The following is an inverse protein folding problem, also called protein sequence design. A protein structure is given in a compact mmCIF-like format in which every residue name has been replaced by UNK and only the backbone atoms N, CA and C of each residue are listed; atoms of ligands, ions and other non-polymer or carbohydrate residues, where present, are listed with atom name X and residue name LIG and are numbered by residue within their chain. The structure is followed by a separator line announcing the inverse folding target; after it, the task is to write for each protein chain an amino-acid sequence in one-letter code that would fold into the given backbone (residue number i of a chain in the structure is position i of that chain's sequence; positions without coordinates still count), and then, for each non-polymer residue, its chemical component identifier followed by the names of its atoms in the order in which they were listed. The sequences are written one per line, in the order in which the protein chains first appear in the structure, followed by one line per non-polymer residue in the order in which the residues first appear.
data_IF_268217455513
#
_entry.id   IF_268217455513
#
_cell.length_a   1.000
_cell.length_b   1.000
_cell.length_c   1.000
_cell.angle_alpha   90.00
_cell.angle_beta   90.00
_cell.angle_gamma   90.00
#
_symmetry.space_group_name_H-M   'P 1'
#
loop_
_entity.id
_entity.type
_entity.pdbx_description
1 polymer ?
#
# COMPACT_ATOMS: atom_id res chain seq x y z
N UNK A 1 -9.81 16.47 -19.39
CA UNK A 1 -9.25 15.19 -19.45
C UNK A 1 -7.79 14.88 -19.13
N UNK A 2 -7.74 15.15 -18.29
CA UNK A 2 -6.02 14.88 -17.26
C UNK A 2 -6.03 14.82 -16.08
N UNK A 3 -6.31 13.41 -15.68
CA UNK A 3 -6.24 12.47 -14.68
C UNK A 3 -5.88 11.58 -14.92
N UNK A 4 -4.71 10.96 -14.95
CA UNK A 4 -3.94 9.73 -14.97
C UNK A 4 -2.75 9.86 -14.19
N UNK A 5 -2.70 8.70 -13.09
CA UNK A 5 -1.03 8.55 -12.55
C UNK A 5 -0.80 9.13 -11.12
N UNK A 6 -1.18 8.88 -10.22
CA UNK A 6 -1.28 8.94 -9.19
C UNK A 6 -0.15 7.37 -8.83
N UNK A 7 -0.89 6.19 -9.63
CA UNK A 7 0.32 4.91 -9.40
C UNK A 7 0.66 4.37 -10.51
N UNK A 8 0.11 5.02 -12.16
CA UNK A 8 0.64 4.01 -12.85
C UNK A 8 2.40 4.18 -13.45
N UNK A 9 3.21 4.40 -12.37
CA UNK A 9 4.09 4.48 -12.47
C UNK A 9 5.04 3.58 -11.44
N UNK A 10 4.16 2.78 -10.75
CA UNK A 10 4.91 0.91 -10.06
C UNK A 10 4.38 -0.14 -11.24
N UNK A 11 3.99 0.38 -12.53
CA UNK A 11 3.70 -0.91 -13.56
C UNK A 11 4.99 -0.30 -14.60
N UNK A 12 5.48 -2.20 -14.80
CA UNK A 12 6.28 -2.63 -16.27
C UNK A 12 7.47 -1.84 -16.79
N UNK A 13 8.30 -1.74 -17.12
CA UNK A 13 9.19 -3.37 -17.51
C UNK A 13 11.18 -2.89 -16.95
N UNK A 14 11.11 -4.63 -16.77
CA UNK A 14 12.71 -4.82 -16.83
C UNK A 14 12.83 -4.76 -18.51
N UNK A 15 14.53 -4.87 -19.19
CA UNK A 15 15.79 -4.45 -18.74
C UNK A 15 16.12 -3.21 -19.16
N UNK A 16 17.21 -3.26 -17.88
CA UNK A 16 18.30 -2.24 -18.17
C UNK A 16 19.09 -2.27 -16.77
N UNK A 17 20.29 -3.03 -16.28
CA UNK A 17 20.82 -3.23 -15.87
C UNK A 17 22.18 -3.17 -16.34
N UNK A 18 22.52 -2.10 -15.95
CA UNK A 18 24.06 -1.64 -16.49
C UNK A 18 24.55 -1.06 -15.02
N UNK A 19 24.80 -1.82 -14.12
CA UNK A 19 25.91 -1.22 -13.12
C UNK A 19 25.87 -0.16 -12.85
N UNK A 20 24.82 -0.65 -11.25
CA UNK A 20 25.07 -0.02 -10.02
C UNK A 20 26.07 -0.43 -8.70
N UNK A 21 27.06 0.16 -8.18
CA UNK A 21 27.75 -0.39 -6.85
C UNK A 21 27.12 -0.66 -5.68
N UNK A 22 28.29 -1.64 -4.85
CA UNK A 22 27.25 -2.62 -3.81
C UNK A 22 26.88 -1.69 -2.83
N UNK A 23 25.79 -1.33 -2.52
CA UNK A 23 24.77 -0.59 -1.27
C UNK A 23 25.45 -1.61 -0.36
N UNK A 24 25.81 -1.15 0.67
CA UNK A 24 25.59 -1.93 2.11
C UNK A 24 24.36 -3.42 2.68
N UNK A 25 24.42 -3.96 1.79
CA UNK A 25 23.58 -4.55 2.07
C UNK A 25 24.20 -6.01 3.11
N UNK A 26 23.02 -6.32 3.29
CA UNK A 26 23.45 -7.55 4.31
C UNK A 26 24.00 -8.94 3.27
N UNK A 27 25.07 -9.47 3.90
CA UNK A 27 25.05 -10.82 3.03
C UNK A 27 24.72 -10.98 2.31
N UNK A 28 24.32 -11.71 0.95
CA UNK A 28 23.43 -12.41 -0.07
C UNK A 28 23.56 -13.27 0.57
N UNK A 29 22.11 -14.00 1.00
CA UNK A 29 22.09 -15.32 1.68
C UNK A 29 22.34 -16.69 0.87
N UNK A 30 23.09 -17.37 1.46
CA UNK A 30 23.70 -18.70 1.17
C UNK A 30 23.21 -19.01 0.03
N UNK A 31 23.68 -19.69 -1.36
CA UNK A 31 22.99 -20.57 -2.40
C UNK A 31 22.32 -21.48 -1.66
N UNK A 32 21.30 -21.42 -2.05
CA UNK A 32 19.97 -22.67 -1.89
C UNK A 32 20.33 -24.27 -3.07
N UNK A 33 20.13 -25.05 -2.84
CA UNK A 33 20.22 -25.72 -4.31
C UNK A 33 19.05 -25.96 -5.29
N UNK A 34 19.77 -26.22 -6.41
CA UNK A 34 18.26 -25.66 -7.06
C UNK A 34 17.57 -27.24 -7.18
N UNK A 35 16.28 -26.81 -6.54
CA UNK A 35 15.51 -28.40 -6.51
C UNK A 35 13.91 -28.14 -7.56
N UNK A 36 13.47 -28.88 -7.72
CA UNK A 36 12.14 -29.14 -8.80
C UNK A 36 10.98 -28.45 -8.07
N UNK A 37 11.40 -28.12 -6.45
CA UNK A 37 10.42 -27.36 -6.26
C UNK A 37 10.79 -26.70 -5.02
N UNK A 38 10.82 -24.89 -4.69
CA UNK A 38 11.24 -24.03 -4.10
C UNK A 38 9.76 -23.29 -3.24
N UNK A 39 10.36 -23.00 -2.23
CA UNK A 39 9.72 -21.72 -1.62
C UNK A 39 10.15 -20.38 -1.09
N UNK A 40 9.11 -20.03 -0.69
CA UNK A 40 9.62 -18.57 -0.24
C UNK A 40 8.54 -18.06 0.47
N UNK A 41 8.23 -17.85 1.99
CA UNK A 41 7.61 -16.69 3.03
C UNK A 41 7.90 -15.34 2.84
N UNK A 42 6.70 -14.79 2.62
CA UNK A 42 7.31 -13.26 2.70
C UNK A 42 6.94 -12.74 4.24
N UNK A 43 6.94 -12.50 5.20
CA UNK A 43 6.21 -12.17 6.72
C UNK A 43 6.71 -10.67 6.49
N UNK A 44 5.41 -9.82 6.36
CA UNK A 44 4.75 -8.58 6.35
C UNK A 44 4.28 -8.30 7.21
N UNK A 45 3.76 -6.89 8.10
CA UNK A 45 3.70 -6.36 8.95
C UNK A 45 1.78 -6.27 8.60
N UNK A 46 1.41 -6.86 7.91
CA UNK A 46 -0.24 -7.24 7.39
C UNK A 46 -0.63 -8.24 7.12
N UNK A 47 0.17 -9.19 6.77
CA UNK A 47 0.13 -10.29 5.74
C UNK A 47 1.28 -11.17 5.44
N UNK A 48 1.17 -12.78 5.36
CA UNK A 48 1.92 -14.06 5.04
C UNK A 48 1.77 -14.10 3.62
N UNK A 49 3.06 -14.12 2.96
CA UNK A 49 2.45 -14.49 1.44
C UNK A 49 3.99 -15.70 1.27
N UNK A 50 3.29 -17.07 0.88
CA UNK A 50 4.23 -17.99 0.69
C UNK A 50 4.08 -18.29 -0.86
N UNK A 51 5.03 -17.95 -1.53
CA UNK A 51 5.82 -18.06 -3.28
C UNK A 51 6.44 -19.98 -3.15
N UNK A 52 5.40 -20.65 -3.84
CA UNK A 52 6.44 -21.85 -4.37
C UNK A 52 6.90 -21.43 -6.33
N UNK A 53 7.72 -21.58 -6.35
CA UNK A 53 7.73 -22.22 -7.54
C UNK A 53 8.62 -23.30 -7.94
N UNK A 54 7.79 -23.86 -8.70
CA UNK A 54 8.13 -25.62 -9.40
C UNK A 54 8.57 -25.92 -10.53
N UNK A 55 9.02 -26.90 -11.12
CA UNK A 55 9.35 -27.57 -12.14
C UNK A 55 7.84 -27.97 -12.37
N UNK A 56 7.42 -27.74 -13.93
CA UNK A 56 5.98 -28.76 -13.99
C UNK A 56 5.97 -30.58 -13.92
N UNK A 57 7.57 -30.66 -15.18
CA UNK A 57 7.86 -32.29 -15.25
C UNK A 57 7.59 -33.43 -14.20
N UNK A 58 7.92 -32.81 -12.96
CA UNK A 58 8.33 -33.79 -12.02
C UNK A 58 7.25 -33.57 -11.04
N UNK A 59 6.08 -32.96 -11.40
CA UNK A 59 5.36 -32.43 -10.75
C UNK A 59 3.32 -33.36 -11.53
N UNK A 60 4.21 -33.95 -12.59
CA UNK A 60 3.32 -33.87 -13.64
C UNK A 60 2.55 -35.23 -12.92
N UNK A 61 3.13 -36.77 -12.30
CA UNK A 61 2.77 -37.43 -12.13
C UNK A 61 1.29 -37.33 -10.83
N UNK A 62 1.87 -36.57 -10.04
CA UNK A 62 1.34 -36.37 -8.42
C UNK A 62 0.17 -35.34 -9.10
N UNK A 63 0.18 -34.26 -10.31
CA UNK A 63 -1.04 -33.69 -10.35
C UNK A 63 -1.46 -34.19 -11.40
N UNK A 64 -1.21 -35.57 -11.93
CA UNK A 64 -2.30 -36.30 -12.93
C UNK A 64 -2.58 -35.66 -14.29
N UNK A 65 -1.43 -34.77 -14.63
CA UNK A 65 -1.28 -34.27 -15.89
C UNK A 65 -1.04 -34.62 -17.38
N UNK A 66 -0.40 -36.06 -17.54
CA UNK A 66 -0.42 -37.17 -18.59
C UNK A 66 0.96 -36.45 -19.64
N UNK A 67 1.41 -35.77 -19.24
CA UNK A 67 1.83 -35.16 -20.03
C UNK A 67 2.96 -35.98 -21.47
N UNK A 68 3.55 -35.63 -22.21
CA UNK A 68 4.59 -36.08 -22.95
C UNK A 68 5.87 -34.96 -22.76
N UNK A 69 6.45 -35.60 -22.25
CA UNK A 69 7.83 -34.53 -21.91
C UNK A 69 8.53 -33.72 -23.18
N UNK A 70 8.49 -34.83 -24.31
CA UNK A 70 8.58 -34.40 -25.55
C UNK A 70 7.93 -33.02 -26.51
N UNK A 71 6.79 -33.34 -25.99
CA UNK A 71 5.93 -32.53 -26.66
C UNK A 71 5.79 -31.07 -26.32
N UNK A 72 5.18 -30.09 -26.74
CA UNK A 72 5.19 -28.63 -26.55
C UNK A 72 3.65 -28.83 -25.49
N UNK A 73 3.82 -27.73 -24.68
CA UNK A 73 2.82 -27.34 -23.98
C UNK A 73 1.88 -26.46 -24.24
N UNK A 74 0.87 -27.09 -24.23
CA UNK A 74 -0.46 -25.94 -25.13
C UNK A 74 -0.51 -24.67 -23.46
N UNK A 75 -1.46 -23.45 -24.17
CA UNK A 75 -2.03 -22.83 -23.02
C UNK A 75 -3.05 -23.41 -22.35
N UNK A 76 -3.92 -24.43 -22.93
CA UNK A 76 -4.47 -24.79 -22.51
C UNK A 76 -4.21 -25.93 -21.34
N UNK A 77 -3.07 -26.60 -21.59
CA UNK A 77 -2.17 -27.01 -20.48
C UNK A 77 -1.75 -26.86 -19.75
N UNK A 78 -1.47 -25.22 -19.83
CA UNK A 78 -0.94 -24.50 -18.79
C UNK A 78 -2.21 -24.43 -17.87
N UNK A 79 -2.87 -23.62 -18.62
CA UNK A 79 -4.10 -23.11 -17.49
C UNK A 79 -4.59 -24.20 -16.94
N UNK A 80 -4.77 -25.39 -17.23
CA UNK A 80 -4.92 -26.55 -16.60
C UNK A 80 -4.02 -27.25 -15.08
N UNK A 81 -3.01 -27.00 -15.87
CA UNK A 81 -1.33 -26.86 -14.41
C UNK A 81 -2.03 -25.87 -13.46
N UNK A 82 -2.58 -24.85 -14.35
CA UNK A 82 -2.21 -23.81 -12.90
C UNK A 82 -3.58 -24.21 -12.34
N UNK A 83 -4.33 -24.63 -12.30
CA UNK A 83 -5.99 -25.33 -11.70
C UNK A 83 -5.25 -26.22 -11.12
N UNK A 84 -4.45 -27.25 -11.21
CA UNK A 84 -4.01 -28.34 -10.39
C UNK A 84 -3.27 -28.02 -9.61
N UNK A 85 -1.89 -27.01 -9.75
CA UNK A 85 -1.37 -26.72 -8.71
C UNK A 85 -1.49 -26.00 -7.24
N UNK A 86 -2.40 -25.33 -7.70
CA UNK A 86 -3.35 -24.85 -6.97
C UNK A 86 -3.68 -25.01 -5.89
N UNK A 87 -5.09 -26.04 -6.31
CA UNK A 87 -5.13 -27.63 -5.12
C UNK A 87 -4.25 -27.89 -5.09
N UNK A 88 -3.29 -28.68 -5.17
CA UNK A 88 -2.55 -29.58 -5.14
C UNK A 88 -1.54 -29.13 -3.82
N UNK A 89 -0.94 -27.25 -3.75
CA UNK A 89 -0.26 -27.23 -2.66
C UNK A 89 -0.96 -26.60 -1.73
N UNK A 90 -1.80 -26.05 -1.73
CA UNK A 90 -3.04 -25.75 -1.04
C UNK A 90 -3.65 -26.54 0.14
N UNK A 91 -3.64 -28.22 -0.60
CA UNK A 91 -3.64 -29.66 0.08
C UNK A 91 -2.37 -29.90 0.67
N UNK A 92 -1.16 -29.42 0.62
CA UNK A 92 -0.25 -30.03 0.81
C UNK A 92 1.20 -29.24 1.58
N UNK A 93 0.26 -27.82 1.59
CA UNK A 93 1.18 -26.90 2.75
C UNK A 93 0.17 -26.31 3.48
N UNK A 94 0.31 -26.03 4.54
CA UNK A 94 -0.41 -25.96 5.72
C UNK A 94 0.65 -24.88 6.71
N UNK A 95 -0.24 -23.34 6.52
CA UNK A 95 0.27 -22.59 7.10
C UNK A 95 -0.62 -22.22 8.83
N UNK A 96 0.12 -22.48 9.62
CA UNK A 96 -0.30 -21.80 11.14
C UNK A 96 -0.08 -20.56 11.49
N UNK A 97 -1.46 -20.28 12.12
CA UNK A 97 -0.91 -18.73 13.04
C UNK A 97 -1.45 -19.14 14.41
N UNK A 98 -0.62 -18.64 15.31
CA UNK A 98 -0.51 -18.91 16.41
C UNK A 98 -1.35 -20.36 16.64
N UNK A 99 -0.41 -21.51 16.19
CA UNK A 99 -1.11 -22.72 16.05
C UNK A 99 -2.34 -23.43 15.50
N UNK A 100 -2.89 -22.05 14.86
CA UNK A 100 -4.52 -22.78 14.36
C UNK A 100 -3.91 -22.22 13.14
N UNK A 101 -4.41 -23.49 11.67
CA UNK A 101 -4.85 -23.28 10.22
C UNK A 101 -5.19 -22.17 10.19
N UNK A 102 -4.58 -22.06 8.99
CA UNK A 102 -4.99 -20.44 8.29
C UNK A 102 -5.05 -20.83 6.93
N UNK A 103 -6.44 -20.18 6.49
CA UNK A 103 -6.75 -20.52 5.05
C UNK A 103 -6.01 -19.88 4.18
N UNK A 104 -4.91 -20.42 3.55
CA UNK A 104 -4.20 -19.30 2.00
C UNK A 104 -5.62 -19.14 0.88
N UNK A 105 -5.01 -17.74 0.68
CA UNK A 105 -5.89 -17.33 -0.59
C UNK A 105 -5.24 -17.27 -1.48
N UNK A 106 -5.02 -18.05 -3.23
CA UNK A 106 -4.37 -17.74 -4.04
C UNK A 106 -4.54 -16.10 -4.69
N UNK A 107 -3.44 -15.56 -4.71
CA UNK A 107 -3.00 -14.34 -5.33
C UNK A 107 -3.05 -14.57 -6.84
N UNK A 108 -2.09 -15.20 -7.10
CA UNK A 108 -1.88 -15.29 -8.44
C UNK A 108 -1.39 -17.00 -9.10
N UNK A 109 -1.06 -17.11 -10.13
CA UNK A 109 -0.47 -18.08 -10.85
C UNK A 109 0.43 -17.49 -11.96
N UNK A 110 1.46 -17.65 -12.29
CA UNK A 110 2.25 -17.20 -13.42
C UNK A 110 3.08 -18.24 -13.59
N UNK A 111 3.42 -18.24 -14.84
CA UNK A 111 4.27 -19.00 -15.56
C UNK A 111 5.71 -18.11 -15.86
N UNK A 112 6.51 -18.76 -15.81
CA UNK A 112 7.90 -17.65 -15.72
C UNK A 112 9.23 -18.37 -16.61
N UNK A 113 10.31 -17.76 -17.03
CA UNK A 113 11.56 -18.38 -17.60
C UNK A 113 12.44 -18.95 -16.35
N UNK A 114 12.86 -20.21 -16.57
CA UNK A 114 13.80 -20.45 -15.68
C UNK A 114 15.01 -20.24 -15.38
N UNK A 115 15.14 -18.65 -15.65
CA UNK A 115 16.66 -17.58 -14.92
C UNK A 115 15.80 -17.05 -13.78
N UNK A 116 16.45 -17.55 -12.96
CA UNK A 116 16.65 -16.75 -11.65
C UNK A 116 16.72 -15.26 -11.33
N UNK A 117 17.61 -15.09 -12.06
CA UNK A 117 18.21 -13.67 -12.19
C UNK A 117 16.78 -12.34 -13.07
N UNK A 118 16.57 -12.75 -14.16
CA UNK A 118 16.18 -12.26 -14.69
C UNK A 118 14.39 -12.98 -14.91
N UNK A 119 13.69 -13.19 -14.16
CA UNK A 119 12.46 -14.43 -14.94
C UNK A 119 10.97 -13.25 -15.76
N UNK A 120 11.01 -13.96 -16.55
CA UNK A 120 9.86 -13.08 -17.84
C UNK A 120 9.13 -14.06 -17.51
N UNK A 121 7.54 -13.15 -17.26
CA UNK A 121 6.55 -13.75 -17.21
C UNK A 121 6.08 -14.48 -18.73
N UNK A 122 5.89 -14.91 -19.16
CA UNK A 122 5.50 -15.84 -20.58
C UNK A 122 4.70 -15.51 -20.96
N UNK A 123 4.49 -15.15 -22.55
CA UNK A 123 3.36 -14.68 -22.69
C UNK A 123 1.93 -15.94 -22.95
N UNK A 124 0.79 -15.21 -22.91
CA UNK A 124 -0.16 -15.83 -22.50
C UNK A 124 -0.30 -17.14 -23.41
N UNK A 125 -0.07 -16.94 -24.94
CA UNK A 125 -0.32 -17.78 -25.89
C UNK A 125 0.82 -18.52 -26.28
N UNK A 126 2.17 -18.20 -25.90
CA UNK A 126 3.33 -19.19 -25.82
C UNK A 126 3.16 -20.66 -25.82
N UNK A 127 3.82 -21.17 -26.74
CA UNK A 127 3.75 -22.77 -26.68
C UNK A 127 5.16 -22.65 -26.14
N UNK A 128 5.28 -23.78 -25.00
CA UNK A 128 6.49 -24.18 -24.12
C UNK A 128 6.84 -25.28 -24.22
N UNK A 129 8.28 -25.90 -24.33
CA UNK A 129 8.53 -26.97 -23.19
C UNK A 129 8.37 -27.11 -22.07
N UNK A 130 8.15 -28.24 -21.39
CA UNK A 130 8.25 -28.33 -20.16
C UNK A 130 9.29 -28.11 -18.99
N UNK A 131 10.36 -27.79 -19.71
CA UNK A 131 12.11 -27.45 -19.21
C UNK A 131 12.23 -26.21 -19.12
N UNK A 132 11.29 -25.25 -20.31
CA UNK A 132 11.38 -24.03 -20.17
C UNK A 132 10.80 -23.28 -19.98
N UNK A 133 9.95 -23.55 -18.70
CA UNK A 133 9.74 -22.89 -17.84
C UNK A 133 9.43 -23.22 -16.36
N UNK A 134 9.00 -22.61 -15.51
CA UNK A 134 8.49 -23.01 -14.16
C UNK A 134 7.20 -22.24 -13.94
N UNK A 135 6.47 -23.10 -13.12
CA UNK A 135 4.95 -22.81 -12.56
C UNK A 135 5.61 -21.93 -11.06
N UNK A 136 4.87 -20.59 -10.79
CA UNK A 136 4.95 -19.46 -9.76
C UNK A 136 3.75 -19.34 -9.12
N UNK A 137 3.43 -20.13 -8.10
CA UNK A 137 2.09 -20.13 -7.37
C UNK A 137 2.15 -19.13 -5.55
N UNK A 138 1.23 -18.15 -5.65
CA UNK A 138 1.18 -17.26 -4.76
C UNK A 138 0.40 -16.84 -3.95
N UNK A 139 0.30 -17.32 -2.61
CA UNK A 139 -0.89 -17.10 -2.09
C UNK A 139 -0.46 -16.51 -0.53
N UNK A 140 -1.65 -16.06 -0.17
CA UNK A 140 -1.47 -15.16 1.03
C UNK A 140 -2.39 -15.21 2.05
N UNK A 141 -1.84 -15.19 3.86
CA UNK A 141 -3.15 -14.81 4.74
C UNK A 141 -3.02 -13.26 5.06
N UNK A 142 -3.65 -13.07 5.97
CA UNK A 142 -3.51 -11.71 6.87
C UNK A 142 -3.09 -12.09 7.63
N UNK A 143 -2.09 -11.06 8.11
CA UNK A 143 -1.47 -11.41 9.71
C UNK A 143 -2.08 -10.94 10.88
N UNK A 144 -2.74 -11.85 11.59
CA UNK A 144 -3.58 -11.08 12.97
C UNK A 144 -2.73 -9.69 13.90
N UNK A 145 -1.55 -10.73 14.05
CA UNK A 145 -0.80 -9.02 14.97
C UNK A 145 0.52 -9.08 14.01
N UNK A 146 1.44 -8.24 15.08
CA UNK A 146 2.98 -8.61 15.05
C UNK A 146 3.64 -9.66 15.78
N UNK A 147 3.01 -10.12 16.61
CA UNK A 147 3.42 -10.98 17.66
C UNK A 147 2.98 -12.13 17.17
N UNK A 148 2.29 -12.70 15.86
CA UNK A 148 1.68 -14.12 15.78
C UNK A 148 2.56 -15.02 15.35
N UNK A 149 2.41 -16.34 16.12
CA UNK A 149 3.61 -17.16 15.95
C UNK A 149 3.75 -17.68 14.37
N UNK A 150 4.74 -18.06 13.61
CA UNK A 150 4.19 -18.39 12.20
C UNK A 150 4.65 -20.18 12.37
N UNK A 151 4.10 -21.16 11.51
CA UNK A 151 4.69 -22.22 11.54
C UNK A 151 4.04 -22.77 10.23
N UNK A 152 5.08 -23.22 9.24
CA UNK A 152 4.82 -23.71 8.21
C UNK A 152 4.65 -25.47 7.97
N UNK A 153 3.99 -26.26 7.27
CA UNK A 153 3.88 -27.62 7.59
C UNK A 153 4.32 -27.52 6.33
N UNK A 154 5.07 -28.66 5.37
CA UNK A 154 5.21 -28.90 4.32
C UNK A 154 5.04 -30.60 3.81
N UNK A 155 4.25 -31.13 2.97
CA UNK A 155 4.69 -32.39 2.71
C UNK A 155 4.72 -32.88 1.76
N UNK A 156 4.94 -31.54 0.87
CA UNK A 156 5.11 -31.91 -0.94
C UNK A 156 7.01 -32.40 -1.53
N UNK A 157 6.99 -33.23 -1.56
CA UNK A 157 8.26 -33.49 -1.91
C UNK A 157 8.38 -34.58 -3.40
N UNK A 158 8.61 -34.05 -4.93
CA UNK A 158 8.78 -34.70 -6.03
C UNK A 158 9.50 -36.08 -5.57
N UNK A 159 9.21 -36.61 -6.20
CA UNK A 159 10.51 -37.83 -6.47
C UNK A 159 11.26 -37.62 -6.94
N UNK A 160 12.34 -37.75 -5.99
CA UNK A 160 14.17 -37.86 -6.33
C UNK A 160 14.65 -36.35 -5.36
N UNK A 161 13.23 -35.66 -4.80
CA UNK A 161 13.55 -34.23 -4.36
C UNK A 161 13.37 -34.87 -2.46
N UNK A 162 14.55 -35.05 -1.85
CA UNK A 162 14.67 -34.81 -0.49
C UNK A 162 14.68 -33.56 0.79
N UNK A 163 14.68 -32.28 -0.14
CA UNK A 163 15.43 -31.44 0.48
C UNK A 163 13.99 -30.20 0.10
N UNK A 164 13.28 -29.44 0.71
CA UNK A 164 12.56 -28.10 0.38
C UNK A 164 13.72 -27.01 0.63
N UNK A 165 14.38 -26.33 -0.23
CA UNK A 165 15.09 -25.44 -0.27
C UNK A 165 13.44 -23.84 0.06
N UNK A 166 13.72 -22.98 1.04
CA UNK A 166 12.92 -22.40 1.63
C UNK A 166 13.57 -21.31 1.94
N UNK A 167 13.21 -19.83 1.26
CA UNK A 167 13.81 -18.48 2.07
C UNK A 167 12.67 -18.32 2.91
N UNK A 168 12.97 -16.79 3.75
CA UNK A 168 12.11 -16.52 4.28
C UNK A 168 12.32 -15.13 4.56
N UNK A 169 11.86 -14.16 4.21
CA UNK A 169 11.93 -12.81 3.97
C UNK A 169 11.15 -11.96 4.90
N UNK A 170 11.84 -11.23 5.79
CA UNK A 170 10.85 -9.99 6.77
C UNK A 170 11.41 -8.86 6.80
N UNK A 171 11.56 -8.19 7.62
CA UNK A 171 11.91 -6.29 7.88
C UNK A 171 13.42 -6.23 8.13
N UNK A 172 14.10 -7.67 8.81
CA UNK A 172 15.70 -7.45 8.61
C UNK A 172 15.99 -8.02 7.40
N UNK A 173 15.32 -8.81 6.39
CA UNK A 173 16.24 -9.21 5.57
C UNK A 173 15.70 -10.60 5.10
N UNK A 174 16.20 -11.05 4.04
CA UNK A 174 16.44 -13.03 3.92
C UNK A 174 16.67 -13.76 4.63
N UNK A 175 16.33 -15.27 5.25
CA UNK A 175 16.91 -16.06 5.79
C UNK A 175 16.85 -17.54 4.84
N UNK A 176 17.84 -18.51 4.76
CA UNK A 176 17.46 -19.42 4.08
C UNK A 176 17.24 -20.89 4.80
N UNK A 177 16.58 -21.68 4.72
CA UNK A 177 16.22 -22.86 5.42
C UNK A 177 16.12 -24.26 4.70
N UNK A 178 16.00 -25.48 5.14
CA UNK A 178 15.97 -26.15 4.67
C UNK A 178 14.98 -27.30 5.12
N UNK A 179 13.90 -28.14 4.67
CA UNK A 179 13.17 -29.02 4.78
C UNK A 179 13.34 -30.21 5.13
N UNK A 180 12.67 -31.41 5.30
CA UNK A 180 13.12 -32.36 4.96
C UNK A 180 11.80 -33.31 5.17
N UNK A 181 11.61 -34.38 4.21
CA UNK A 181 10.47 -35.31 4.66
C UNK A 181 10.38 -35.70 6.28
N UNK A 182 11.79 -35.93 6.98
CA UNK A 182 11.40 -36.10 8.40
C UNK A 182 11.79 -35.22 9.47
N UNK A 183 11.35 -34.10 8.63
CA UNK A 183 11.57 -32.42 9.01
C UNK A 183 10.54 -31.51 8.38
N UNK A 184 9.17 -31.94 8.38
CA UNK A 184 8.48 -31.31 7.46
C UNK A 184 7.66 -29.82 7.90
N UNK A 185 8.01 -29.51 9.41
CA UNK A 185 7.37 -28.33 10.12
C UNK A 185 9.02 -27.27 10.13
N UNK A 186 8.43 -25.67 9.76
CA UNK A 186 9.03 -24.88 10.22
C UNK A 186 8.80 -24.00 10.94
N UNK A 187 9.39 -23.28 12.05
CA UNK A 187 8.80 -22.37 12.97
C UNK A 187 10.15 -21.31 12.69
N UNK A 188 10.17 -20.04 11.86
CA UNK A 188 10.91 -19.16 11.77
C UNK A 188 10.92 -18.04 13.12
N UNK A 189 11.90 -17.71 13.49
CA UNK A 189 11.80 -16.41 14.19
C UNK A 189 11.92 -15.08 13.38
N UNK A 190 10.59 -14.69 13.49
CA UNK A 190 9.87 -13.30 12.75
C UNK A 190 10.27 -12.36 12.96
N UNK A 191 11.08 -11.18 12.22
CA UNK A 191 11.20 -9.77 13.18
C UNK A 191 10.69 -8.72 12.49
N UNK A 192 9.38 -8.22 12.99
CA UNK A 192 9.04 -7.18 12.03
C UNK A 192 9.33 -6.05 13.39
N UNK A 193 9.59 -4.57 12.81
CA UNK A 193 9.58 -3.37 13.37
C UNK A 193 7.91 -2.98 13.84
N UNK A 194 8.06 -3.04 15.88
CA UNK A 194 6.89 -2.53 16.29
C UNK A 194 5.87 -1.12 15.60
N UNK A 195 6.51 -0.50 14.98
CA UNK A 195 5.80 0.60 14.62
C UNK A 195 5.29 0.02 13.20
N UNK A 196 5.23 -0.70 12.47
CA UNK A 196 4.75 -1.16 11.28
C UNK A 196 3.23 -0.84 10.90
N UNK A 197 2.23 -0.77 12.05
CA UNK A 197 1.03 -0.56 12.04
C UNK A 197 0.45 0.37 12.15
N UNK A 198 1.88 1.21 13.07
CA UNK A 198 0.80 2.96 13.95
C UNK A 198 0.80 3.56 12.63
N UNK A 199 -0.62 4.00 13.10
CA UNK A 199 -1.35 4.93 12.31
C UNK A 199 -0.23 6.27 12.18
N UNK A 200 -0.59 7.02 11.09
CA UNK A 200 0.64 7.96 10.61
C UNK A 200 -0.21 9.13 11.29
N UNK A 201 0.64 10.20 12.16
CA UNK A 201 -0.29 11.38 13.05
C UNK A 201 -0.90 11.95 11.48
N UNK A 202 -2.11 12.54 11.97
CA UNK A 202 -3.15 13.58 11.58
C UNK A 202 -2.07 14.34 11.36
N UNK A 203 -2.38 15.23 10.19
CA UNK A 203 -1.98 16.51 9.65
C UNK A 203 -1.99 17.67 10.89
N UNK A 204 -1.33 18.55 11.19
CA UNK A 204 -1.41 19.26 12.31
C UNK A 204 -2.83 20.46 11.97
N UNK A 205 -3.40 20.54 13.25
CA UNK A 205 -5.04 21.52 12.90
C UNK A 205 -4.90 22.61 12.00
N UNK A 206 -5.64 23.22 11.12
CA UNK A 206 -5.45 24.34 10.97
C UNK A 206 -5.86 25.50 12.30
N UNK A 207 -4.94 26.42 11.75
CA UNK A 207 -5.06 27.50 13.45
C UNK A 207 -6.30 28.20 13.29
N UNK A 208 -7.62 27.46 12.78
CA UNK A 208 -8.98 27.57 13.32
C UNK A 208 -9.12 28.02 14.81
N UNK A 209 -8.62 28.66 15.57
CA UNK A 209 -9.19 29.44 16.92
C UNK A 209 -10.71 29.32 16.94
N UNK A 210 -11.78 28.35 17.71
CA UNK A 210 -12.88 28.25 17.83
C UNK A 210 -13.35 30.09 18.33
N UNK A 211 -14.15 30.40 17.74
CA UNK A 211 -14.56 32.14 18.42
C UNK A 211 -14.16 31.88 20.21
N UNK A 212 -13.74 32.86 20.52
CA UNK A 212 -13.69 32.97 22.00
C UNK A 212 -14.72 33.04 22.32
N UNK A 213 -15.50 32.29 23.41
CA UNK A 213 -16.60 31.93 23.83
C UNK A 213 -17.57 33.73 24.12
N UNK A 214 -16.97 34.97 24.30
CA UNK A 214 -17.54 36.04 24.31
C UNK A 214 -18.12 36.73 23.42
N UNK A 215 -17.71 36.01 21.83
CA UNK A 215 -18.56 36.13 20.26
C UNK A 215 -20.08 35.67 20.89
N UNK A 216 -20.29 34.48 21.56
CA UNK A 216 -21.39 33.40 21.70
C UNK A 216 -22.12 34.53 22.87
N UNK A 217 -21.44 34.48 24.00
CA UNK A 217 -21.87 35.01 25.23
C UNK A 217 -22.56 36.73 25.05
N UNK A 218 -21.69 37.42 24.12
CA UNK A 218 -22.47 38.62 24.06
C UNK A 218 -23.87 38.59 23.21
N UNK A 219 -24.26 38.33 22.06
CA UNK A 219 -25.50 38.01 21.76
C UNK A 219 -26.36 37.39 22.61
N UNK A 220 -25.81 36.15 23.41
CA UNK A 220 -26.87 35.65 24.30
C UNK A 220 -27.22 36.77 25.63
N UNK A 221 -26.45 37.29 26.23
CA UNK A 221 -26.09 37.95 27.22
C UNK A 221 -27.16 39.53 26.53
N UNK A 222 -27.03 40.05 25.01
CA UNK A 222 -28.03 41.02 24.31
C UNK A 222 -29.19 40.33 24.50
N UNK A 223 -29.47 39.13 24.04
CA UNK A 223 -31.18 38.50 24.32
C UNK A 223 -31.43 38.51 25.78
N UNK A 224 -30.73 37.95 26.39
CA UNK A 224 -31.66 37.95 27.91
C UNK A 224 -31.43 39.46 28.33
N UNK A 225 -30.98 40.32 28.04
CA UNK A 225 -31.01 41.94 28.66
C UNK A 225 -31.97 42.42 27.84
N UNK A 226 -32.07 41.77 26.59
CA UNK A 226 -33.93 42.16 26.41
C UNK A 226 -34.96 41.76 26.04
N UNK A 227 -34.81 40.83 27.01
CA UNK A 227 -35.93 39.78 27.61
C UNK A 227 -36.56 40.76 28.64
N UNK A 228 -35.50 41.26 29.58
CA UNK A 228 -35.92 41.46 30.59
C UNK A 228 -36.28 43.21 30.38
N UNK A 229 -35.98 43.77 29.16
CA UNK A 229 -36.49 45.23 28.86
C UNK A 229 -37.47 45.51 27.75
N UNK A 230 -38.06 43.91 27.53
CA UNK A 230 -39.30 43.66 26.69
C UNK A 230 -40.90 44.59 27.36
N UNK A 231 -40.84 45.31 28.60
CA UNK A 231 -41.85 46.00 29.01
C UNK A 231 -41.86 47.25 28.51
N UNK A 232 -40.66 47.51 27.45
CA UNK A 232 -41.18 49.28 27.39
C UNK A 232 -41.02 49.14 25.88
N UNK A 233 -42.18 48.76 25.00
CA UNK A 233 -42.39 49.13 23.73
C UNK A 233 -41.92 48.67 22.74
N UNK A 234 -42.80 48.23 21.40
CA UNK A 234 -42.73 47.64 20.03
C UNK A 234 -40.99 47.94 19.70
N UNK A 235 -40.07 46.32 20.13
CA UNK A 235 -38.92 46.60 19.12
C UNK A 235 -38.13 45.17 18.58
N UNK A 236 -39.72 44.00 17.86
CA UNK A 236 -39.03 42.88 17.77
C UNK A 236 -38.32 42.87 16.48
N UNK A 237 -38.48 43.91 15.72
CA UNK A 237 -37.83 43.49 14.16
C UNK A 237 -36.19 44.19 14.51
N UNK A 238 -35.77 45.46 15.49
CA UNK A 238 -34.73 45.35 15.90
C UNK A 238 -33.76 44.32 16.90
N UNK A 239 -34.37 43.91 17.14
CA UNK A 239 -33.88 41.98 17.72
C UNK A 239 -33.22 41.21 16.10
N UNK A 240 -34.69 40.91 15.50
CA UNK A 240 -34.01 39.94 14.60
C UNK A 240 -33.41 40.24 13.94
N UNK A 241 -33.14 41.99 13.37
CA UNK A 241 -31.88 42.39 13.08
C UNK A 241 -30.57 42.31 13.35
N UNK A 242 -30.18 43.21 15.37
CA UNK A 242 -29.15 42.23 15.64
C UNK A 242 -28.75 41.26 15.83
N UNK A 243 -29.71 39.84 15.55
CA UNK A 243 -29.32 38.50 15.90
C UNK A 243 -28.49 38.27 14.52
N UNK A 244 -29.49 38.87 12.99
CA UNK A 244 -28.84 38.47 11.72
C UNK A 244 -27.04 39.18 11.61
N UNK A 245 -27.82 40.41 12.31
CA UNK A 245 -26.05 41.31 12.01
C UNK A 245 -24.79 40.59 12.91
N UNK A 246 -25.56 40.00 13.98
CA UNK A 246 -24.63 38.84 14.80
C UNK A 246 -24.01 37.87 13.98
N UNK A 247 -25.21 37.05 13.21
CA UNK A 247 -24.64 35.68 12.94
C UNK A 247 -23.34 36.71 11.60
N UNK A 248 -23.60 37.60 10.92
CA UNK A 248 -23.33 38.25 9.71
C UNK A 248 -21.44 37.79 10.18
N UNK A 249 -21.53 38.78 11.28
CA UNK A 249 -20.40 39.06 11.70
C UNK A 249 -19.21 37.91 12.25
N UNK A 250 -20.35 37.00 12.43
CA UNK A 250 -19.75 35.56 12.98
C UNK A 250 -19.36 34.76 11.42
N UNK A 251 -20.01 34.94 10.25
CA UNK A 251 -19.94 34.51 9.54
C UNK A 251 -18.53 34.57 8.77
N UNK A 252 -18.30 36.25 8.65
CA UNK A 252 -17.24 37.03 7.85
C UNK A 252 -16.30 36.88 8.76
N UNK A 253 -15.99 36.76 10.30
CA UNK A 253 -15.04 36.46 10.30
C UNK A 253 -14.32 35.39 10.76
N UNK A 254 -15.22 33.89 10.47
CA UNK A 254 -14.34 32.95 10.09
C UNK A 254 -14.03 32.99 8.74
N UNK A 255 -14.72 33.41 7.63
CA UNK A 255 -14.38 33.55 6.18
C UNK A 255 -12.80 33.85 6.12
N UNK A 256 -13.14 35.23 6.97
CA UNK A 256 -11.61 35.58 6.75
C UNK A 256 -10.34 35.04 7.91
N UNK A 257 -10.77 34.51 8.39
CA UNK A 257 -9.44 33.60 9.22
C UNK A 257 -9.39 32.74 8.47
N UNK A 258 -10.21 31.80 7.35
CA UNK A 258 -9.64 30.82 6.59
C UNK A 258 -9.19 31.13 5.45
N UNK A 259 -9.52 32.43 4.96
CA UNK A 259 -9.14 33.32 3.54
C UNK A 259 -7.29 33.32 4.54
N UNK A 260 -7.90 34.19 5.47
CA UNK A 260 -5.73 34.29 6.21
C UNK A 260 -5.02 32.85 5.90
N UNK A 261 -5.45 31.66 6.64
CA UNK A 261 -4.46 31.04 6.76
C UNK A 261 -4.13 30.49 5.03
N UNK A 262 -5.14 30.56 4.21
CA UNK A 262 -4.63 29.91 3.10
C UNK A 262 -3.61 30.99 2.45
N UNK A 263 -3.68 32.41 2.79
CA UNK A 263 -2.35 33.46 2.39
C UNK A 263 -1.22 33.52 3.24
N UNK A 264 -0.60 32.17 4.52
CA UNK A 264 -0.10 32.64 5.14
C UNK A 264 0.66 31.32 5.51
N UNK A 265 0.26 29.94 5.01
CA UNK A 265 1.19 28.79 5.35
C UNK A 265 2.43 28.96 4.71
N UNK A 266 3.37 28.82 5.27
CA UNK A 266 5.17 28.81 4.77
C UNK A 266 5.55 27.93 3.97
N UNK A 267 6.53 27.56 3.76
CA UNK A 267 7.02 25.77 2.89
C UNK A 267 7.05 24.68 4.31
N UNK A 268 7.95 25.48 5.10
CA UNK A 268 7.63 24.77 6.19
C UNK A 268 6.25 23.83 6.70
N UNK A 269 5.82 24.86 6.96
CA UNK A 269 4.19 24.53 7.37
C UNK A 269 3.80 23.51 6.71
N UNK A 270 3.82 23.84 5.44
CA UNK A 270 2.69 23.20 3.92
C UNK A 270 3.98 21.76 3.70
N UNK A 271 4.51 21.51 4.04
CA UNK A 271 6.26 20.51 4.27
C UNK A 271 5.42 19.57 5.31
N UNK A 272 4.88 19.90 5.92
CA UNK A 272 4.69 19.73 7.38
C UNK A 272 3.20 18.52 7.34
N UNK A 273 2.41 19.73 6.93
CA UNK A 273 1.07 19.25 6.18
C UNK A 273 1.51 18.31 5.40
N UNK A 274 2.26 18.45 4.27
CA UNK A 274 1.38 17.68 2.85
C UNK A 274 2.56 16.17 3.07
N UNK A 275 3.50 16.06 3.76
CA UNK A 275 4.06 14.74 4.51
C UNK A 275 3.15 14.03 5.30
N UNK A 276 2.46 14.27 6.16
CA UNK A 276 1.69 13.52 6.85
C UNK A 276 0.33 13.19 5.86
N UNK A 277 0.35 14.15 4.54
CA UNK A 277 -0.72 13.63 4.13
C UNK A 277 -0.85 12.58 3.06
N UNK A 278 0.76 13.07 2.68
CA UNK A 278 1.39 11.23 1.73
C UNK A 278 1.61 10.28 2.47
N UNK A 279 2.07 10.60 4.10
CA UNK A 279 2.30 9.22 4.63
C UNK A 279 0.76 8.14 4.87
N UNK A 280 0.00 9.49 4.95
CA UNK A 280 -1.56 8.60 4.99
C UNK A 280 -1.83 8.24 4.09
N UNK A 281 -1.72 8.28 2.60
CA UNK A 281 -2.50 8.18 1.83
C UNK A 281 -1.12 6.62 0.96
N UNK A 282 -0.05 6.83 1.68
CA UNK A 282 0.63 5.59 1.34
C UNK A 282 0.56 4.38 2.47
N UNK A 283 0.14 4.84 3.52
CA UNK A 283 0.01 3.92 4.74
C UNK A 283 -1.69 3.28 4.21
N UNK A 284 -2.35 3.91 3.61
CA UNK A 284 -3.68 2.99 2.80
C UNK A 284 -3.07 2.13 1.97
N UNK A 285 -2.08 2.08 1.05
CA UNK A 285 -1.58 0.83 -0.21
C UNK A 285 -1.26 -0.14 1.18
N UNK A 286 -1.22 -0.60 2.05
CA UNK A 286 -0.84 -1.67 2.97
C UNK A 286 -2.37 -2.50 3.44
N UNK A 287 -2.86 -2.06 3.34
CA UNK A 287 -4.36 -3.02 3.33
C UNK A 287 -4.97 -3.25 2.62
N UNK A 288 -5.39 -4.41 2.55
CA UNK A 288 -6.24 -5.46 1.97
C UNK A 288 -7.48 -5.27 1.81
N UNK A 289 -8.11 -4.62 2.50
CA UNK A 289 -9.49 -4.20 2.32
C UNK A 289 -10.00 -3.23 1.70
N UNK A 290 -11.17 -3.08 0.83
CA UNK A 290 -11.57 -2.26 0.05
C UNK A 290 -11.92 -0.89 0.86
N UNK A 291 -12.84 -1.72 2.06
CA UNK A 291 -13.27 -0.51 3.30
C UNK A 291 -11.99 0.47 4.20
N UNK A 292 -11.31 -0.66 4.73
CA UNK A 292 -10.28 0.21 5.30
C UNK A 292 -9.85 1.03 4.63
N UNK A 293 -8.86 0.51 3.54
CA UNK A 293 -8.33 1.75 2.72
C UNK A 293 -8.90 2.58 2.16
N UNK A 294 -10.53 2.49 2.02
CA UNK A 294 -11.27 3.90 2.04
C UNK A 294 -11.17 4.77 3.13
N UNK A 295 -11.38 4.22 4.38
CA UNK A 295 -11.49 4.75 5.65
C UNK A 295 -10.36 5.55 6.00
N UNK A 296 -9.14 4.89 5.42
CA UNK A 296 -8.18 5.75 5.93
C UNK A 296 -7.68 6.32 4.96
N UNK A 297 -7.82 6.72 3.77
CA UNK A 297 -7.61 7.40 2.30
C UNK A 297 -8.75 8.60 2.80
N UNK A 298 -9.92 8.83 3.18
CA UNK A 298 -10.90 9.55 3.33
C UNK A 298 -10.33 10.31 4.75
N UNK A 299 -9.34 10.12 6.05
CA UNK A 299 -8.82 10.77 6.43
C UNK A 299 -7.88 12.22 6.40
N UNK A 300 -7.51 11.82 5.17
CA UNK A 300 -6.16 12.88 4.22
C UNK A 300 -6.81 13.30 2.91
N UNK A 301 -7.73 12.60 2.47
CA UNK A 301 -8.25 13.12 1.28
C UNK A 301 -9.84 13.20 1.16
N UNK A 302 -9.94 13.74 0.14
CA UNK A 302 -11.43 14.74 0.24
C UNK A 302 -11.75 14.53 -1.60
N UNK A 303 -12.69 14.51 -2.00
CA UNK A 303 -13.42 14.64 -2.76
C UNK A 303 -13.06 15.72 -4.06
N UNK A 304 -12.84 15.19 -5.51
CA UNK A 304 -12.26 13.88 -5.78
C UNK A 304 -11.66 13.42 -5.64
N UNK A 305 -10.19 13.67 -5.11
CA UNK A 305 -9.15 13.07 -5.18
C UNK A 305 -9.08 11.83 -4.03
N UNK A 306 -9.88 11.71 -3.24
CA UNK A 306 -10.21 10.53 -2.76
C UNK A 306 -10.74 8.91 -3.48
N UNK A 307 -11.66 9.76 -4.48
CA UNK A 307 -12.35 8.70 -5.65
C UNK A 307 -10.99 8.35 -6.05
N UNK A 308 -10.40 9.16 -7.18
CA UNK A 308 -9.13 8.84 -8.08
C UNK A 308 -8.35 8.22 -7.09
N UNK A 309 -7.80 8.56 -6.30
CA UNK A 309 -6.60 7.61 -5.59
C UNK A 309 -7.16 6.39 -5.51
N UNK A 310 -8.25 6.32 -4.68
CA UNK A 310 -8.71 4.64 -4.04
C UNK A 310 -8.49 3.65 -5.68
N UNK A 311 -9.15 4.18 -6.79
CA UNK A 311 -9.72 3.49 -8.11
C UNK A 311 -8.12 3.45 -8.33
N UNK A 312 -6.78 4.25 -8.65
CA UNK A 312 -5.70 4.07 -8.62
C UNK A 312 -5.54 2.83 -7.78
N UNK A 313 -5.50 2.99 -6.69
CA UNK A 313 -4.68 1.79 -5.61
C UNK A 313 -4.96 0.55 -6.12
N UNK A 314 -6.43 0.41 -6.23
CA UNK A 314 -6.93 -0.82 -6.40
C UNK A 314 -6.33 -1.34 -8.02
N UNK A 315 -6.44 -0.44 -8.58
CA UNK A 315 -5.89 -0.79 -10.00
C UNK A 315 -4.31 -1.66 -9.90
N UNK A 316 -3.88 -0.65 -9.30
CA UNK A 316 -2.05 -1.06 -9.36
C UNK A 316 -2.21 -2.20 -8.27
N UNK A 317 -2.81 -2.59 -7.16
CA UNK A 317 -2.47 -3.11 -6.23
C UNK A 317 -2.66 -4.66 -6.99
N UNK A 318 -4.45 -4.77 -7.70
CA UNK A 318 -4.55 -5.81 -8.63
C UNK A 318 -3.58 -6.02 -10.15
N UNK A 319 -3.14 -5.11 -10.67
CA UNK A 319 -1.66 -5.87 -11.70
C UNK A 319 -0.65 -6.06 -11.08
N UNK A 320 -0.16 -5.56 -9.50
CA UNK A 320 0.67 -6.44 -9.19
C UNK A 320 0.56 -7.89 -8.34
N UNK A 321 -0.31 -8.08 -8.07
CA UNK A 321 -0.42 -9.26 -7.80
C UNK A 321 -0.60 -9.86 -9.29
N UNK A 322 -1.14 -9.68 -10.27
CA UNK A 322 -0.92 -10.23 -11.41
C UNK A 322 0.27 -10.67 -12.02
N UNK A 323 1.22 -9.50 -11.81
CA UNK A 323 2.64 -9.76 -11.98
C UNK A 323 3.43 -10.39 -11.09
N UNK A 324 3.41 -10.67 -9.87
CA UNK A 324 4.12 -11.40 -9.37
C UNK A 324 4.67 -10.50 -8.11
N UNK A 325 4.89 -9.11 -8.25
CA UNK A 325 5.89 -8.37 -7.23
C UNK A 325 5.26 -8.13 -6.46
N UNK A 326 5.69 -8.30 -5.01
CA UNK A 326 4.94 -7.73 -4.28
C UNK A 326 5.64 -6.40 -3.69
N UNK A 327 5.05 -5.56 -3.73
CA UNK A 327 5.34 -3.90 -3.30
C UNK A 327 4.99 -3.50 -2.10
N UNK A 328 6.12 -2.79 -1.02
CA UNK A 328 5.27 -2.11 -0.06
C UNK A 328 6.02 -0.92 0.25
N UNK A 329 5.45 0.00 0.72
CA UNK A 329 6.09 1.36 0.95
C UNK A 329 6.34 1.44 2.23
N UNK A 330 7.66 1.60 2.83
CA UNK A 330 8.11 1.53 3.86
C UNK A 330 8.23 3.17 4.57
N UNK A 331 8.58 3.77 3.32
CA UNK A 331 8.53 5.10 4.59
C UNK A 331 8.47 6.08 3.03
N UNK A 332 7.44 7.36 3.52
CA UNK A 332 7.73 8.63 2.32
C UNK A 332 8.59 9.76 3.25
N UNK A 333 8.57 10.74 2.58
CA UNK A 333 9.23 11.62 2.59
C UNK A 333 9.36 13.09 1.55
N UNK A 334 8.45 14.49 2.02
CA UNK A 334 8.71 15.47 1.16
C UNK A 334 10.19 16.18 1.62
N UNK A 335 10.90 15.93 0.26
CA UNK A 335 12.39 16.69 0.11
C UNK A 335 12.47 18.27 0.07
N UNK A 336 11.27 18.53 -1.11
CA UNK A 336 10.88 19.52 -1.00
C UNK A 336 9.62 20.02 -1.34
N UNK A 337 9.29 21.38 -1.03
CA UNK A 337 8.00 21.72 -1.38
C UNK A 337 7.89 23.41 -1.16
N UNK A 338 7.01 24.16 -2.33
CA UNK A 338 6.83 25.38 -2.43
C UNK A 338 5.52 25.99 -2.21
N UNK A 339 4.78 26.53 -1.31
CA UNK A 339 3.39 26.61 -0.71
C UNK A 339 3.11 28.25 -1.60
N UNK A 340 1.90 28.08 -2.18
CA UNK A 340 1.18 29.28 -2.59
C UNK A 340 -0.39 29.45 -2.35
N UNK A 341 -0.86 30.43 -2.36
CA UNK A 341 -2.15 30.59 -2.51
C UNK A 341 -3.47 29.72 -3.06
N UNK A 342 -4.17 28.87 -3.14
CA UNK A 342 -5.18 28.46 -4.15
C UNK A 342 -5.75 29.67 -5.46
N UNK A 343 -5.80 29.12 -6.15
CA UNK A 343 -6.08 30.01 -7.72
C UNK A 343 -7.50 30.64 -7.18
N UNK A 344 -8.92 30.00 -6.57
CA UNK A 344 -9.90 30.18 -6.66
C UNK A 344 -10.19 30.83 -5.25
N UNK A 345 -9.16 31.46 -4.20
CA UNK A 345 -9.01 31.87 -3.09
C UNK A 345 -10.05 30.95 -2.21
N UNK A 346 -10.10 29.64 -2.36
CA UNK A 346 -10.57 28.70 -0.92
C UNK A 346 -9.73 28.73 0.03
N UNK A 347 -10.01 28.36 1.36
CA UNK A 347 -8.99 27.49 2.41
C UNK A 347 -8.40 26.62 2.36
N UNK A 348 -6.84 27.03 1.47
CA UNK A 348 -5.82 26.41 1.56
C UNK A 348 -4.67 26.49 0.75
N UNK A 349 -4.04 25.68 -0.06
CA UNK A 349 -2.80 25.82 -0.74
C UNK A 349 -2.48 25.02 -1.52
N UNK A 350 -1.80 25.31 -2.25
CA UNK A 350 -1.20 24.73 -3.28
C UNK A 350 0.31 24.17 -3.35
N UNK A 351 0.65 22.85 -3.38
CA UNK A 351 1.92 22.81 -2.80
C UNK A 351 2.58 22.11 -3.92
N UNK A 352 3.47 22.86 -4.14
CA UNK A 352 4.11 22.06 -5.56
C UNK A 352 5.42 21.10 -4.97
N UNK A 353 5.39 19.78 -4.74
CA UNK A 353 6.78 19.31 -4.13
C UNK A 353 7.76 17.89 -4.72
N UNK A 354 8.11 17.74 -3.99
CA UNK A 354 9.41 16.74 -4.51
C UNK A 354 8.88 15.77 -3.47
N UNK A 355 8.66 14.81 -3.52
CA UNK A 355 8.61 13.01 -2.13
C UNK A 355 9.40 12.14 -2.76
N UNK A 356 10.29 11.79 -1.89
CA UNK A 356 10.82 10.11 -2.49
C UNK A 356 9.72 9.19 -1.35
N UNK A 357 9.71 8.00 -1.91
CA UNK A 357 8.82 7.22 -1.38
C UNK A 357 10.36 5.87 -0.98
N UNK A 358 10.44 5.18 -0.10
CA UNK A 358 11.43 4.34 -0.21
C UNK A 358 10.42 2.81 -0.21
N UNK A 359 10.58 1.93 -0.78
CA UNK A 359 9.56 0.55 -0.46
C UNK A 359 10.51 -0.59 -0.73
N UNK A 360 9.98 -1.48 -0.45
CA UNK A 360 10.69 -3.17 -0.68
C UNK A 360 9.92 -3.74 -2.02
N UNK A 361 10.76 -4.62 -2.74
CA UNK A 361 9.66 -5.33 -3.78
C UNK A 361 10.43 -6.66 -3.43
N UNK A 362 9.65 -7.49 -3.56
CA UNK A 362 9.46 -8.60 -2.95
C UNK A 362 9.24 -9.86 -4.68
N UNK A 363 10.28 -11.05 -4.40
CA UNK A 363 10.52 -12.03 -5.45
C UNK A 363 11.68 -12.56 -4.80
N UNK A 364 11.90 -14.02 -5.28
CA UNK A 364 12.45 -15.32 -5.32
C UNK A 364 13.01 -15.38 -3.82
N UNK A 365 11.58 -15.00 -2.93
CA UNK A 365 12.18 -14.93 -1.59
C UNK A 365 13.31 -14.51 -0.81
N UNK A 366 13.25 -12.85 -1.51
CA UNK A 366 14.12 -11.67 -1.01
C UNK A 366 13.34 -10.70 -1.44
N UNK A 367 13.79 -9.70 -0.62
CA UNK A 367 13.04 -7.71 -0.98
C UNK A 367 14.49 -7.01 -1.53
N UNK A 368 14.12 -6.70 -2.64
CA UNK A 368 14.90 -5.66 -3.21
C UNK A 368 14.46 -3.93 -2.42
N UNK A 369 15.28 -3.40 -1.86
CA UNK A 369 15.23 -1.90 -1.67
C UNK A 369 14.56 -1.07 -2.98
N UNK A 370 13.80 0.07 -3.00
CA UNK A 370 13.64 0.67 -4.70
C UNK A 370 13.52 2.31 -4.25
N UNK A 371 13.97 3.21 -3.89
CA UNK A 371 13.60 4.28 -3.67
C UNK A 371 12.86 5.08 -5.20
N UNK A 372 11.97 5.74 -5.04
CA UNK A 372 11.64 6.43 -6.24
C UNK A 372 11.10 7.85 -5.66
N UNK A 373 11.66 9.14 -6.73
CA UNK A 373 11.08 10.64 -6.85
C UNK A 373 10.00 11.11 -7.17
N UNK A 374 9.09 11.89 -6.87
CA UNK A 374 7.51 12.02 -7.61
C UNK A 374 7.80 13.82 -7.17
N UNK A 375 7.78 14.53 -8.51
CA UNK A 375 7.53 15.93 -8.37
C UNK A 375 5.54 15.80 -8.85
N UNK A 376 5.01 16.44 -7.97
CA UNK A 376 3.36 16.92 -7.77
C UNK A 376 3.05 18.15 -7.77
N UNK A 377 1.77 18.43 -8.20
CA UNK A 377 1.33 19.87 -7.64
C UNK A 377 0.22 19.00 -6.64
N UNK A 378 -0.17 19.50 -5.49
CA UNK A 378 -1.61 18.98 -4.65
C UNK A 378 -2.28 20.40 -4.20
N UNK A 379 -3.84 20.02 -4.03
CA UNK A 379 -4.38 21.00 -3.76
C UNK A 379 -5.00 21.13 -2.45
N UNK A 380 -4.43 21.21 -1.72
CA UNK A 380 -4.25 21.02 0.28
C UNK A 380 -5.48 21.94 0.55
N UNK A 381 -7.06 21.41 0.70
CA UNK A 381 -7.91 22.33 1.71
C UNK A 381 -8.25 22.41 3.02
N UNK A 382 -8.73 22.99 3.45
CA UNK A 382 -9.91 23.17 4.76
C UNK A 382 -10.68 22.30 4.29
N UNK A 383 -11.29 20.92 4.85
CA UNK A 383 -12.46 20.19 4.58
C UNK A 383 -12.51 20.04 5.96
N UNK A 384 -13.96 20.27 6.42
CA UNK A 384 -14.66 19.71 7.99
C UNK A 384 -13.79 19.71 9.30
N UNK A 385 -12.91 21.07 8.58
CA UNK A 385 -11.88 21.66 9.72
C UNK A 385 -10.43 20.61 10.32
N UNK A 386 -10.24 20.24 9.10
CA UNK A 386 -9.06 19.27 8.75
C UNK A 386 -8.52 19.72 7.24
N UNK A 387 -6.91 19.80 7.38
CA UNK A 387 -5.96 19.58 6.46
C UNK A 387 -6.67 18.74 5.45
N UNK A 388 -7.17 19.10 4.29
CA UNK A 388 -6.73 17.56 3.38
C UNK A 388 -6.63 17.71 1.55
N UNK A 389 -6.03 16.69 0.91
CA UNK A 389 -5.69 17.08 -0.45
C UNK A 389 -7.04 17.03 -1.22
N UNK A 390 -7.43 17.52 -2.36
CA UNK A 390 -8.74 17.64 -2.89
C UNK A 390 -8.70 16.94 -4.37
N UNK A 391 -6.55 17.84 -4.56
CA UNK A 391 -6.25 16.99 -6.07
C UNK A 391 -4.90 16.56 -5.87
N UNK A 392 -4.41 15.86 -6.07
CA UNK A 392 -3.26 15.26 -6.74
C UNK A 392 -2.77 15.48 -8.09
N UNK A 393 -1.72 16.09 -8.56
CA UNK A 393 -1.48 16.15 -10.17
C UNK A 393 -0.11 15.28 -10.15
N UNK A 394 0.13 14.31 -10.45
CA UNK A 394 1.87 13.78 -10.72
C UNK A 394 2.73 14.37 -11.85
N UNK A 395 3.36 14.85 -12.02
CA UNK A 395 4.25 15.81 -13.15
C UNK A 395 5.20 15.00 -13.56
N UNK A 396 6.06 14.11 -12.52
CA UNK A 396 6.95 13.34 -13.19
C UNK A 396 7.75 12.11 -12.09
N UNK A 397 8.21 11.25 -11.92
CA UNK A 397 8.46 10.37 -11.66
C UNK A 397 10.35 10.15 -11.92
N UNK A 398 11.01 10.32 -10.89
CA UNK A 398 12.36 9.90 -11.29
C UNK A 398 12.80 8.36 -10.40
N UNK A 399 13.57 7.48 -10.86
CA UNK A 399 13.69 6.65 -10.52
C UNK A 399 15.52 6.90 -10.36
N UNK A 400 15.68 6.14 -8.86
CA UNK A 400 17.51 5.65 -8.00
C UNK A 400 17.85 3.91 -8.39
#
# INVERSE_FOLDING_TARGET
MRSFLLLGLLLVSLPLLAQLPPSLGLAPSEPLPDEDVEAALYVTGWEVILEIVAKPLPLQNALGLGWDPAAPITPAQRALLAEKATVHFADHSTLLLDGEPAKLITDSVQFITPDKLTPETLPADALVRGEDFRIMVQASVPLPSLQTRLTLNWHQFPPGQDLLPLRVADSIGSRAYLLTPDSPELTPDIRLASNLRDTPPPPPQPGIHPLPLRWILLPLLALLALCLLRKLWKPALLVVLLGLLALLLVTTHNARSLQKLAHQVSDEEGKEITDRILEGVYHAFNFTSDEQQYDVLAQVLAEPALTETFLETNRTVEARKRGGSQVRVQNVTVEALTASPLPDGKAGFLANCLWRTRGQVGHWGHFHDRSNFFTAELHIEIVAGRWKATAIDLQNRIRE
#
